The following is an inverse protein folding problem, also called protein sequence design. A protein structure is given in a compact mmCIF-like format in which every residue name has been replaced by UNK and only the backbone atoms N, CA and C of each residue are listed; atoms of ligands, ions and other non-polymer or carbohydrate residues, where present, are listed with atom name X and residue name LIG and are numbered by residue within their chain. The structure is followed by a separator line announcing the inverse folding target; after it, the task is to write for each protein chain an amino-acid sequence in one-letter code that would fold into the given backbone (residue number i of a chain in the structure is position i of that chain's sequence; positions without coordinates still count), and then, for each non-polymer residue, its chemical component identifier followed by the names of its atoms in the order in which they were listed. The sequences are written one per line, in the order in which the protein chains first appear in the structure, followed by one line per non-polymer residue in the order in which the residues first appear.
data_IF_732157917172
#
_entry.id   IF_732157917172
#
_cell.length_a   1.000
_cell.length_b   1.000
_cell.length_c   1.000
_cell.angle_alpha   90.00
_cell.angle_beta   90.00
_cell.angle_gamma   90.00
#
_symmetry.space_group_name_H-M   'P 1'
#
loop_
_entity.id
_entity.type
_entity.pdbx_description
1 polymer ?
#
# COMPACT_ATOMS: atom_id res chain seq x y z
N UNK A 1 -6.62 -12.33 18.32
CA UNK A 1 -6.88 -11.70 16.66
C UNK A 1 -5.73 -10.17 17.29
N UNK A 2 -4.65 -10.35 17.01
CA UNK A 2 -3.80 -9.08 16.20
C UNK A 2 -4.61 -8.31 15.64
N UNK A 3 -4.64 -7.54 15.95
CA UNK A 3 -5.53 -6.10 15.23
C UNK A 3 -4.15 -5.13 14.50
N UNK A 4 -3.29 -4.96 15.32
CA UNK A 4 -2.53 -3.97 14.60
C UNK A 4 -1.91 -4.08 13.52
N UNK A 5 -3.15 -3.43 12.55
CA UNK A 5 -2.38 -3.34 10.76
C UNK A 5 -1.11 -2.19 11.48
N UNK A 6 -0.42 -2.40 10.55
CA UNK A 6 1.29 -1.75 10.48
C UNK A 6 0.39 -0.31 9.85
N UNK A 7 1.09 0.54 10.51
CA UNK A 7 0.99 2.06 9.81
C UNK A 7 1.69 2.45 9.06
N UNK A 8 1.49 3.04 7.92
CA UNK A 8 2.42 3.46 6.36
C UNK A 8 3.77 3.77 6.66
N UNK A 9 3.89 4.60 7.99
CA UNK A 9 5.19 4.87 8.25
C UNK A 9 6.36 3.50 8.17
N UNK A 10 5.89 2.80 8.71
CA UNK A 10 6.48 1.24 9.01
C UNK A 10 6.27 0.81 7.78
N UNK A 11 5.43 0.41 7.15
CA UNK A 11 5.04 -0.28 6.07
C UNK A 11 6.33 0.32 4.69
N UNK A 12 6.04 1.79 4.58
CA UNK A 12 7.25 2.93 3.67
C UNK A 12 8.45 2.25 3.65
N UNK A 13 8.70 2.17 4.59
CA UNK A 13 10.05 1.66 4.89
C UNK A 13 10.52 0.20 5.14
N UNK A 14 9.67 -0.58 4.57
CA UNK A 14 10.18 -1.91 4.00
C UNK A 14 9.49 -2.27 2.84
N UNK A 15 9.81 -3.55 1.74
CA UNK A 15 9.73 -4.25 1.24
C UNK A 15 8.24 -4.84 1.04
N UNK A 16 7.50 -4.30 -0.13
CA UNK A 16 5.69 -4.43 -0.68
C UNK A 16 5.24 -5.73 -0.57
N UNK A 17 6.55 -6.55 -0.88
CA UNK A 17 6.68 -8.15 -0.58
C UNK A 17 6.31 -8.75 0.71
N UNK A 18 7.07 -7.67 2.08
CA UNK A 18 6.42 -7.97 3.12
C UNK A 18 5.24 -7.53 3.62
N UNK A 19 4.84 -6.96 2.77
CA UNK A 19 3.21 -6.86 2.91
C UNK A 19 1.75 -7.26 3.54
N UNK A 20 1.09 -7.60 4.68
CA UNK A 20 -0.12 -9.00 4.07
C UNK A 20 -0.88 -7.96 3.31
N UNK A 21 -1.42 -9.03 2.32
CA UNK A 21 -2.54 -8.96 1.57
C UNK A 21 -3.62 -8.00 2.04
N UNK A 22 -4.02 -7.79 3.38
CA UNK A 22 -4.91 -6.86 3.95
C UNK A 22 -4.29 -5.39 3.99
N UNK A 23 -3.08 -5.26 4.03
CA UNK A 23 -2.36 -4.15 4.35
C UNK A 23 -2.60 -3.38 2.42
N UNK A 24 -2.02 -4.18 1.83
CA UNK A 24 -2.04 -3.87 0.40
C UNK A 24 -2.88 -3.34 0.04
N UNK A 25 -4.60 -4.21 -0.01
CA UNK A 25 -5.79 -3.42 -0.23
C UNK A 25 -5.96 -2.32 0.53
N UNK A 26 -6.25 -2.44 1.85
CA UNK A 26 -6.38 -1.01 2.63
C UNK A 26 -5.69 0.08 1.85
N UNK A 27 -4.47 0.34 1.69
CA UNK A 27 -3.54 1.22 1.13
C UNK A 27 -3.36 1.43 -0.07
N UNK A 28 -3.87 0.23 -1.24
CA UNK A 28 -4.31 0.50 -2.53
C UNK A 28 -5.93 1.40 -2.52
N UNK A 29 -7.00 0.97 -1.91
CA UNK A 29 -7.76 1.39 -1.84
C UNK A 29 -7.92 2.88 -1.25
N UNK A 30 -7.51 3.30 0.29
CA UNK A 30 -7.08 4.58 0.58
C UNK A 30 -6.51 5.48 0.03
N UNK A 31 -4.97 5.08 -0.98
CA UNK A 31 -4.63 5.98 -2.16
C UNK A 31 -5.44 6.44 -3.38
N UNK A 32 -6.50 5.10 -3.64
CA UNK A 32 -7.26 5.53 -5.02
C UNK A 32 -8.00 6.48 -4.57
N UNK A 33 -8.71 6.91 -3.92
CA UNK A 33 -10.12 7.80 -3.14
C UNK A 33 -9.39 8.94 -3.06
N UNK A 34 -7.92 9.05 -2.59
CA UNK A 34 -7.16 10.68 -3.03
C UNK A 34 -6.16 10.95 -3.71
N UNK A 35 -6.44 10.29 -4.56
CA UNK A 35 -5.36 9.95 -6.29
C UNK A 35 -5.53 11.68 -6.92
N UNK A 36 -7.18 12.30 -6.71
CA UNK A 36 -7.25 13.86 -7.20
C UNK A 36 -5.97 14.52 -6.62
N UNK A 37 -5.51 14.30 -5.27
CA UNK A 37 -4.64 15.33 -4.21
C UNK A 37 -3.61 14.71 -3.73
N UNK A 38 -3.54 13.25 -4.54
CA UNK A 38 -1.81 12.71 -3.85
C UNK A 38 -0.90 13.23 -4.88
N UNK A 39 0.32 13.43 -4.16
CA UNK A 39 1.78 14.13 -4.72
C UNK A 39 2.33 12.87 -5.63
N UNK A 40 3.35 12.82 -6.11
CA UNK A 40 3.92 12.08 -7.46
C UNK A 40 4.55 10.64 -6.20
N UNK A 41 4.86 11.16 -4.91
CA UNK A 41 5.62 9.71 -4.21
C UNK A 41 4.13 8.89 -3.79
N UNK A 42 2.92 9.53 -3.43
CA UNK A 42 1.94 8.55 -3.22
C UNK A 42 1.37 7.73 -4.26
N UNK A 43 1.38 8.31 -5.76
CA UNK A 43 1.45 7.62 -7.15
C UNK A 43 2.04 6.67 -7.27
N UNK A 44 3.36 6.86 -6.62
CA UNK A 44 4.45 6.32 -7.04
C UNK A 44 4.17 4.83 -5.93
N UNK A 45 4.14 5.16 -4.90
CA UNK A 45 3.67 3.90 -3.92
C UNK A 45 2.36 3.05 -4.36
N UNK A 46 1.87 3.99 -4.78
CA UNK A 46 0.12 2.91 -5.15
C UNK A 46 0.28 2.09 -6.50
N UNK A 47 1.49 2.68 -7.35
CA UNK A 47 2.01 1.85 -8.53
C UNK A 47 2.85 0.74 -7.87
N UNK A 48 3.23 0.55 -7.19
CA UNK A 48 4.47 -0.70 -6.23
C UNK A 48 3.61 -1.18 -5.40
N UNK A 49 2.46 -0.94 -4.94
CA UNK A 49 1.33 -1.76 -4.18
C UNK A 49 0.49 -2.70 -5.20
N UNK A 50 0.08 -1.92 -6.53
CA UNK A 50 -0.44 -2.77 -7.49
C UNK A 50 0.35 -3.15 -8.53
N UNK A 51 1.48 -3.13 -8.66
CA UNK A 51 2.32 -4.08 -8.93
C UNK A 51 2.52 -5.86 -8.06
N UNK A 52 2.68 -5.28 -6.79
CA UNK A 52 3.10 -6.22 -5.75
C UNK A 52 2.03 -7.21 -5.97
N UNK A 53 0.37 -6.44 -5.85
CA UNK A 53 -0.96 -7.10 -6.07
C UNK A 53 -0.81 -8.51 -6.99
N UNK A 54 -0.51 -7.51 -8.06
CA UNK A 54 -0.27 -8.37 -9.66
C UNK A 54 0.29 -9.39 -9.72
N UNK A 55 1.54 -9.57 -8.59
CA UNK A 55 2.70 -10.61 -8.31
C UNK A 55 1.93 -11.33 -7.54
N UNK A 56 1.52 -11.73 -6.88
CA UNK A 56 0.31 -12.48 -5.63
C UNK A 56 -0.31 -12.85 -6.60
N UNK A 57 -1.00 -12.53 -7.62
CA UNK A 57 -2.28 -13.14 -8.01
C UNK A 57 -1.71 -14.24 -9.66
#
# INVERSE_FOLDING_TARGET
MDTSRRDFTELSMMSKERWHDDELYYFQHALSQLLPYVNPEGLSILHEINKEMQSRD
#
